data_IF_407206025871
#
_entry.id   IF_407206025871
#
_cell.length_a   1.000
_cell.length_b   1.000
_cell.length_c   1.000
_cell.angle_alpha   90.00
_cell.angle_beta   90.00
_cell.angle_gamma   90.00
#
_symmetry.space_group_name_H-M   'P 1'
#
loop_
_entity.id
_entity.type
_entity.pdbx_description
1 polymer ?
#
# COMPACT_ATOMS: atom_id res chain seq x y z
N UNK A 1 10.15 -13.09 17.79
CA UNK A 1 10.77 -13.09 16.42
C UNK A 1 9.58 -12.30 15.44
N UNK A 2 10.04 -11.11 15.48
CA UNK A 2 9.37 -10.59 14.46
C UNK A 2 9.53 -10.05 13.34
N UNK A 3 9.08 -10.97 12.22
CA UNK A 3 9.71 -11.45 11.00
C UNK A 3 9.35 -10.26 10.00
N UNK A 4 10.77 -9.62 9.68
CA UNK A 4 10.43 -8.23 8.93
C UNK A 4 9.49 -8.38 7.67
N UNK A 5 8.36 -7.59 7.91
CA UNK A 5 7.83 -7.59 6.75
C UNK A 5 8.43 -7.11 5.85
N UNK A 6 8.43 -7.39 4.30
CA UNK A 6 8.87 -7.99 2.96
C UNK A 6 7.78 -6.75 1.99
N UNK A 7 8.05 -5.85 1.31
CA UNK A 7 7.33 -5.78 0.11
C UNK A 7 6.94 -7.14 -0.50
N UNK A 8 5.27 -6.91 -0.83
CA UNK A 8 4.84 -8.00 -2.04
C UNK A 8 5.12 -7.27 -3.52
N UNK A 9 5.14 -8.19 -4.85
CA UNK A 9 5.41 -8.05 -6.35
C UNK A 9 4.83 -6.92 -6.29
N UNK A 10 3.16 -6.82 -6.02
CA UNK A 10 2.45 -5.71 -6.33
C UNK A 10 1.29 -5.93 -5.22
N UNK A 11 0.16 -4.50 -5.24
CA UNK A 11 -0.35 -4.32 -4.85
C UNK A 11 -1.53 -3.45 -5.22
N UNK A 12 -2.80 -3.31 -4.93
CA UNK A 12 -4.01 -2.26 -5.20
C UNK A 12 -3.83 -1.15 -4.09
N UNK A 13 -4.54 0.08 -4.85
CA UNK A 13 -4.61 1.00 -4.06
C UNK A 13 -5.79 1.61 -5.31
N UNK A 14 -6.39 2.42 -4.66
CA UNK A 14 -7.47 3.68 -5.33
C UNK A 14 -6.99 4.90 -5.58
N UNK A 15 -6.83 5.66 -6.59
CA UNK A 15 -6.29 7.12 -6.90
C UNK A 15 -7.18 8.31 -5.73
N UNK A 16 -6.30 9.06 -5.75
CA UNK A 16 -6.80 9.75 -4.51
C UNK A 16 -7.42 11.02 -5.32
N UNK A 17 -7.40 11.07 -6.79
CA UNK A 17 -8.33 12.34 -7.46
C UNK A 17 -9.60 11.35 -8.44
N UNK A 18 -9.58 9.99 -8.56
CA UNK A 18 -10.73 9.51 -9.36
C UNK A 18 -11.47 8.54 -8.49
N UNK A 19 -11.14 7.74 -7.28
CA UNK A 19 -11.05 6.46 -7.10
C UNK A 19 -11.39 5.33 -7.67
N UNK A 20 -10.59 5.57 -9.10
CA UNK A 20 -10.29 4.39 -9.62
C UNK A 20 -9.29 3.11 -8.95
N UNK A 21 -9.22 1.66 -9.46
CA UNK A 21 -8.34 0.77 -8.46
C UNK A 21 -7.38 0.72 -9.18
N UNK A 22 -6.24 0.65 -8.76
CA UNK A 22 -5.02 0.40 -9.29
C UNK A 22 -4.18 -0.40 -9.25
N UNK A 23 -3.11 -1.18 -9.78
CA UNK A 23 -2.22 -1.84 -9.44
C UNK A 23 -0.64 -1.24 -9.45
N UNK A 24 -0.47 -1.01 -7.81
CA UNK A 24 1.75 -0.53 -7.77
C UNK A 24 2.47 -1.82 -7.99
N UNK A 25 3.60 -1.68 -8.50
CA UNK A 25 3.99 -3.47 -8.85
C UNK A 25 5.73 -2.57 -8.15
N UNK A 26 6.32 -3.01 -7.32
CA UNK A 26 7.27 -3.09 -6.38
C UNK A 26 8.75 -2.45 -7.33
N UNK A 27 8.89 -1.08 -6.84
CA UNK A 27 10.76 -0.68 -7.73
C UNK A 27 9.68 0.49 -8.85
N UNK A 28 8.15 0.15 -9.16
CA UNK A 28 7.46 1.04 -9.92
C UNK A 28 7.24 2.44 -9.44
N UNK A 29 7.76 3.42 -10.42
CA UNK A 29 7.61 5.37 -10.04
C UNK A 29 6.24 5.27 -11.05
N UNK A 30 5.33 4.09 -11.47
CA UNK A 30 3.96 5.12 -11.85
C UNK A 30 3.14 3.71 -11.40
N UNK A 31 2.16 3.54 -11.45
CA UNK A 31 0.67 3.09 -11.37
C UNK A 31 0.68 2.22 -12.33
N UNK A 32 0.04 1.04 -12.47
CA UNK A 32 -0.75 0.42 -13.84
C UNK A 32 -2.71 0.60 -14.02
N UNK A 33 -3.07 1.53 -14.66
CA UNK A 33 -4.90 0.51 -14.78
C UNK A 33 -5.27 -0.54 -14.49
N UNK A 34 -6.72 -0.92 -13.82
CA UNK A 34 -6.89 -2.12 -14.01
C UNK A 34 -8.54 -1.56 -14.19
N UNK A 35 -9.06 -2.98 -14.86
CA UNK A 35 -10.65 -3.33 -15.41
C UNK A 35 -11.46 -3.48 -13.69
N UNK A 36 -10.98 -3.53 -12.47
CA UNK A 36 -11.94 -3.74 -11.34
C UNK A 36 -12.65 -2.83 -11.17
N UNK A 37 -12.21 -1.14 -11.87
CA UNK A 37 -13.30 -0.19 -10.63
C UNK A 37 -15.11 -0.72 -11.67
N UNK A 38 -15.45 0.15 -9.91
CA UNK A 38 -16.95 0.28 -10.23
C UNK A 38 -17.39 1.94 -10.50
N UNK A 39 -18.38 2.01 -10.97
CA UNK A 39 -18.92 3.63 -10.89
C UNK A 39 -18.65 4.74 -8.93
N UNK A 40 -18.71 3.72 -8.13
CA UNK A 40 -18.45 3.49 -7.13
C UNK A 40 -17.26 3.58 -6.25
N UNK A 41 -16.76 5.12 -6.18
CA UNK A 41 -15.52 5.52 -5.03
C UNK A 41 -15.58 4.80 -3.43
N UNK A 42 -16.12 4.33 -2.73
CA UNK A 42 -16.35 3.56 -1.68
C UNK A 42 -16.15 2.45 -1.82
N UNK A 43 -16.97 2.03 -2.98
CA UNK A 43 -16.80 0.26 -3.40
C UNK A 43 -15.40 -0.04 -4.29
N UNK A 44 -14.79 0.87 -4.62
CA UNK A 44 -13.85 0.31 -4.92
C UNK A 44 -12.34 0.24 -4.23
N UNK A 45 -12.59 1.18 -3.21
CA UNK A 45 -11.53 1.36 -1.64
C UNK A 45 -12.39 -0.48 -1.01
N UNK A 46 -13.05 -0.94 -0.63
CA UNK A 46 -13.46 -2.06 -0.41
C UNK A 46 -13.59 -3.24 -1.09
N UNK A 47 -12.96 -3.30 -2.14
CA UNK A 47 -12.50 -4.07 -3.42
C UNK A 47 -10.50 -4.06 -3.62
N UNK A 48 -10.64 -2.88 -3.58
CA UNK A 48 -8.91 -2.60 -3.21
C UNK A 48 -8.64 -3.60 -2.03
N UNK A 49 -9.01 -3.18 -1.00
CA UNK A 49 -8.73 -3.45 0.27
C UNK A 49 -9.19 -5.19 0.34
N UNK A 50 -9.88 -5.86 -0.19
CA UNK A 50 -10.29 -7.08 0.29
C UNK A 50 -9.81 -8.44 -0.78
N UNK A 51 -8.92 -7.63 -2.15
CA UNK A 51 -8.41 -7.82 -2.81
C UNK A 51 -7.00 -8.28 -2.55
N UNK A 52 -6.18 -7.48 -1.88
CA UNK A 52 -5.14 -7.13 -0.75
C UNK A 52 -5.23 -8.52 -0.22
N UNK A 53 -6.05 -7.90 0.96
CA UNK A 53 -6.13 -8.83 1.92
C UNK A 53 -6.51 -10.71 1.88
N UNK A 54 -6.76 -10.80 0.58
CA UNK A 54 -7.55 -12.35 -0.04
C UNK A 54 -5.95 -12.81 -0.89
N UNK A 55 -4.65 -11.62 -1.01
CA UNK A 55 -3.20 -12.35 -1.38
C UNK A 55 -2.35 -12.13 -0.32
N UNK A 56 -3.01 -12.28 0.87
CA UNK A 56 -2.50 -11.88 2.50
C UNK A 56 -1.53 -10.47 2.38
N UNK A 57 -1.66 -9.45 1.73
CA UNK A 57 -0.83 -8.37 2.13
C UNK A 57 -1.50 -7.35 2.85
N UNK A 58 -0.78 -7.18 3.64
CA UNK A 58 -0.77 -6.02 5.31
C UNK A 58 -1.59 -4.91 4.70
N UNK A 59 -1.86 -4.18 5.34
CA UNK A 59 -1.60 -2.69 5.40
C UNK A 59 -0.63 -1.74 5.55
N UNK A 60 0.34 -2.43 6.35
CA UNK A 60 1.84 -1.85 6.33
C UNK A 60 2.25 -2.02 4.83
N UNK A 61 1.94 -3.27 4.52
CA UNK A 61 2.56 -3.41 2.79
C UNK A 61 2.11 -2.60 1.98
N UNK A 62 0.91 -2.13 2.16
CA UNK A 62 0.00 -1.24 0.75
C UNK A 62 0.08 0.02 1.36
N UNK A 63 0.68 0.50 2.56
CA UNK A 63 0.63 1.67 2.61
C UNK A 63 2.61 1.86 1.75
N UNK A 64 3.19 1.23 2.72
CA UNK A 64 4.38 1.24 1.94
C UNK A 64 4.63 1.41 0.33
N UNK A 65 4.08 0.36 -0.11
CA UNK A 65 3.96 0.01 -1.54
C UNK A 65 3.94 1.55 -2.23
N UNK A 66 2.83 1.92 -2.11
CA UNK A 66 2.16 3.39 -2.04
C UNK A 66 3.47 4.24 -2.09
N UNK A 67 3.71 4.33 -0.63
CA UNK A 67 4.81 5.33 -0.18
C UNK A 67 6.05 5.35 -0.91
N UNK A 68 6.60 4.08 -1.02
CA UNK A 68 7.50 3.65 -2.65
C UNK A 68 7.32 4.50 -4.04
N UNK A 69 6.39 3.94 -4.45
CA UNK A 69 5.51 4.93 -5.86
C UNK A 69 5.51 6.25 -5.49
N UNK A 70 5.14 6.96 -4.53
CA UNK A 70 5.09 8.29 -4.23
C UNK A 70 6.49 9.07 -3.98
N UNK A 71 6.93 8.92 -3.42
CA UNK A 71 8.07 9.14 -2.54
C UNK A 71 10.06 8.69 -2.97
N UNK A 72 9.55 7.20 -3.72
CA UNK A 72 10.61 6.66 -4.09
C UNK A 72 11.20 5.43 -2.88
N UNK A 73 11.45 4.70 -3.97
CA UNK A 73 11.84 2.97 -2.60
C UNK A 73 12.63 2.99 -1.93
N UNK A 74 13.98 3.91 -1.99
CA UNK A 74 14.48 4.01 -1.22
C UNK A 74 14.36 4.95 0.41
N UNK A 75 13.19 5.36 0.22
CA UNK A 75 12.60 5.89 1.34
C UNK A 75 12.19 5.72 2.60
N UNK A 76 12.02 5.89 3.52
CA UNK A 76 11.36 4.91 5.01
C UNK A 76 10.16 4.96 4.53
N UNK A 77 9.16 5.65 4.12
CA UNK A 77 8.18 5.00 3.49
C UNK A 77 8.12 4.13 2.41
N UNK A 78 9.11 3.47 2.37
CA UNK A 78 9.22 2.33 1.35
C UNK A 78 9.25 1.09 2.09
N UNK A 79 9.67 1.05 3.52
CA UNK A 79 9.62 -0.32 4.29
C UNK A 79 8.09 0.00 4.97
N UNK A 80 7.43 -1.33 4.59
CA UNK A 80 7.04 -2.13 5.84
C UNK A 80 6.89 -2.07 6.99
N UNK A 81 7.88 -2.28 7.48
CA UNK A 81 8.28 -2.07 9.14
C UNK A 81 7.96 -0.97 9.81
N UNK A 82 8.03 0.48 9.23
CA UNK A 82 7.92 2.01 9.30
C UNK A 82 6.14 1.98 9.34
N UNK A 83 5.16 0.88 9.19
CA UNK A 83 4.11 1.31 9.60
C UNK A 83 3.04 0.05 10.89
N UNK A 84 2.17 0.67 11.78
CA UNK A 84 1.41 -0.25 12.14
C UNK A 84 0.52 -1.19 11.56
N UNK A 85 -0.45 -2.01 12.53
CA UNK A 85 -1.20 -2.99 11.89
C UNK A 85 -1.92 -1.92 11.45
N UNK A 86 -2.26 -0.99 11.34
CA UNK A 86 -3.39 -0.15 10.71
C UNK A 86 -2.61 0.50 9.71
N UNK A 87 -1.72 0.34 9.21
CA UNK A 87 -1.20 0.90 7.93
C UNK A 87 -0.73 2.82 8.60
N UNK A 88 -0.74 3.01 9.63
CA UNK A 88 -0.18 4.02 10.24
C UNK A 88 1.54 4.21 9.73
N UNK A 89 2.21 5.46 8.91
CA UNK A 89 3.37 5.22 9.26
C UNK A 89 4.12 6.18 10.86
N UNK A 90 5.08 5.21 11.29
CA UNK A 90 5.35 5.75 12.71
C UNK A 90 6.56 6.04 12.07
N UNK A 91 6.62 7.48 13.48
CA UNK A 91 7.83 8.24 13.07
C UNK A 91 9.37 7.10 14.25
N UNK A 92 10.27 7.98 13.71
CA UNK A 92 11.60 7.42 14.56
C UNK A 92 11.53 7.85 16.27
N UNK A 93 10.61 8.76 16.89
CA UNK A 93 10.42 9.37 18.33
C UNK A 93 9.48 8.28 18.87
N UNK A 94 8.68 7.87 18.17
CA UNK A 94 7.16 6.92 18.17
C UNK A 94 7.81 5.48 18.70
N UNK A 95 8.95 4.70 17.88
CA UNK A 95 9.06 3.59 17.71
C UNK A 95 10.49 3.04 19.73
N UNK A 96 10.76 3.93 19.86
CA UNK A 96 11.92 4.32 21.50
C UNK A 96 10.90 4.31 22.67
N UNK A 97 9.25 4.32 22.66
CA UNK A 97 8.51 4.89 23.67
C UNK A 97 7.70 3.12 23.65
#
# INVERSE_FOLDING_TARGET
>A
MNAKEKLPDFCYTTLFSTGEIVRIKRGALTYERTDLSTPDRAMNYLIAERANTAMGITKAQREAMLGGMLLGWERPAADPNRYDLSGNFILIEDIEK
#
